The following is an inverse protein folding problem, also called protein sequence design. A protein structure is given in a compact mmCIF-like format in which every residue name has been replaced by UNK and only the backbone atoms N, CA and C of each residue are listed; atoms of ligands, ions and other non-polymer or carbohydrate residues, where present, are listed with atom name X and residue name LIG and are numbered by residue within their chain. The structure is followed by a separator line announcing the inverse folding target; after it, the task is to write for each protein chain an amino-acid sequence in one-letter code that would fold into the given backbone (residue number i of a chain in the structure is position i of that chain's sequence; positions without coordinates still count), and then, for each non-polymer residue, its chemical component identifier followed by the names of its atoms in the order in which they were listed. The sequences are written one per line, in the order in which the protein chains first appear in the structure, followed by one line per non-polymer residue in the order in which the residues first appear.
data_IF_397059633894
#
_entry.id   IF_397059633894
#
_cell.length_a   1.000
_cell.length_b   1.000
_cell.length_c   1.000
_cell.angle_alpha   90.00
_cell.angle_beta   90.00
_cell.angle_gamma   90.00
#
_symmetry.space_group_name_H-M   'P 1'
#
loop_
_entity.id
_entity.type
_entity.pdbx_description
1 polymer ?
#
# COMPACT_ATOMS: atom_id res chain seq x y z
N UNK A 1 -83.12 2.51 -38.03
CA UNK A 1 -81.91 2.39 -38.35
C UNK A 1 -81.06 2.76 -37.19
N UNK A 2 -80.35 1.66 -36.43
CA UNK A 2 -79.53 1.60 -35.48
C UNK A 2 -78.01 1.72 -35.66
N UNK A 3 -77.41 2.96 -35.19
CA UNK A 3 -75.83 2.54 -35.27
C UNK A 3 -75.46 2.37 -34.14
N UNK A 4 -74.26 1.19 -33.93
CA UNK A 4 -74.06 1.04 -33.20
C UNK A 4 -72.31 1.60 -33.13
N UNK A 5 -72.13 2.28 -32.34
CA UNK A 5 -70.51 2.95 -32.01
C UNK A 5 -69.99 2.12 -31.52
N UNK A 6 -68.44 1.34 -31.46
CA UNK A 6 -67.79 0.77 -31.49
C UNK A 6 -66.64 1.81 -30.18
N UNK A 7 -67.06 1.29 -29.16
CA UNK A 7 -66.11 1.83 -27.76
C UNK A 7 -64.59 1.34 -28.40
N UNK A 8 -63.52 2.27 -29.01
CA UNK A 8 -62.05 1.43 -28.54
C UNK A 8 -61.72 1.35 -27.34
N UNK A 9 -61.54 0.42 -26.45
CA UNK A 9 -60.66 0.29 -25.37
C UNK A 9 -59.42 0.84 -25.13
N UNK A 10 -59.02 2.16 -24.81
CA UNK A 10 -57.79 2.30 -24.49
C UNK A 10 -56.68 1.25 -23.52
N UNK A 11 -55.68 0.54 -24.32
CA UNK A 11 -54.79 -0.53 -22.89
C UNK A 11 -54.27 0.72 -22.54
N UNK A 12 -54.00 0.29 -20.76
CA UNK A 12 -52.97 1.46 -20.07
C UNK A 12 -51.99 1.47 -20.78
N UNK A 13 -51.23 2.51 -20.93
CA UNK A 13 -49.49 1.70 -21.14
C UNK A 13 -48.88 1.68 -19.88
N UNK A 14 -48.37 0.31 -20.10
CA UNK A 14 -47.44 -0.49 -18.82
C UNK A 14 -46.31 0.59 -18.67
N UNK A 15 -46.40 1.34 -17.53
CA UNK A 15 -44.94 2.22 -17.69
C UNK A 15 -44.29 1.44 -16.57
N UNK A 16 -43.25 0.84 -17.52
CA UNK A 16 -42.03 -0.13 -17.12
C UNK A 16 -41.48 0.82 -15.69
N UNK A 17 -40.68 0.30 -14.78
CA UNK A 17 -40.15 1.48 -14.01
C UNK A 17 -38.76 1.25 -14.60
N UNK A 18 -38.36 2.39 -14.78
CA UNK A 18 -37.43 3.15 -15.70
C UNK A 18 -36.02 2.70 -14.64
N UNK A 19 -35.49 1.89 -14.51
CA UNK A 19 -34.43 1.30 -14.08
C UNK A 19 -32.94 2.77 -13.43
N UNK A 20 -33.13 3.75 -12.29
CA UNK A 20 -32.37 4.84 -11.80
C UNK A 20 -31.02 4.39 -12.59
N UNK A 21 -30.77 5.34 -13.59
CA UNK A 21 -29.24 4.94 -14.51
C UNK A 21 -28.13 5.07 -13.14
N UNK A 22 -27.42 3.84 -14.08
CA UNK A 22 -26.63 3.66 -12.72
C UNK A 22 -25.46 4.66 -12.18
N UNK A 23 -25.67 4.76 -11.50
CA UNK A 23 -24.24 5.91 -10.35
C UNK A 23 -23.10 5.70 -10.76
N UNK A 24 -22.44 7.00 -11.30
CA UNK A 24 -21.29 7.43 -11.87
C UNK A 24 -20.43 8.09 -10.98
N UNK A 25 -19.49 7.64 -10.53
CA UNK A 25 -18.63 7.97 -9.46
C UNK A 25 -17.73 9.08 -10.22
N UNK A 26 -17.39 9.94 -9.44
CA UNK A 26 -16.56 10.77 -9.76
C UNK A 26 -15.21 10.13 -9.63
N UNK A 27 -14.77 9.63 -8.51
CA UNK A 27 -13.51 8.67 -8.67
C UNK A 27 -13.65 7.30 -7.94
N UNK A 28 -13.18 6.25 -7.95
CA UNK A 28 -13.07 5.36 -7.58
C UNK A 28 -11.54 4.76 -7.05
N UNK A 29 -11.35 4.87 -5.79
CA UNK A 29 -10.41 4.72 -5.07
C UNK A 29 -9.75 3.02 -4.46
N UNK A 30 -9.17 2.58 -4.82
CA UNK A 30 -8.88 1.14 -4.94
C UNK A 30 -7.56 1.00 -3.41
N UNK A 31 -8.03 0.97 -2.53
CA UNK A 31 -7.34 0.82 -1.18
C UNK A 31 -7.31 1.70 -0.04
N UNK A 32 -7.74 1.51 0.67
CA UNK A 32 -7.84 2.49 2.12
C UNK A 32 -6.72 2.32 3.15
N UNK A 33 -5.99 2.20 2.59
CA UNK A 33 -4.53 2.47 3.39
C UNK A 33 -4.40 4.33 3.66
N UNK A 34 -2.92 4.41 3.95
CA UNK A 34 -2.45 6.28 4.52
C UNK A 34 -3.18 6.96 3.45
N UNK A 35 -2.50 6.44 2.38
CA UNK A 35 -2.71 7.29 0.66
C UNK A 35 -4.18 6.94 0.38
N UNK A 36 -4.68 6.28 0.52
CA UNK A 36 -6.31 6.33 0.36
C UNK A 36 -7.14 7.18 0.75
N UNK A 37 -6.81 6.74 1.81
CA UNK A 37 -7.80 7.83 3.44
C UNK A 37 -7.38 9.18 3.02
N UNK A 38 -6.19 9.59 2.49
CA UNK A 38 -5.94 11.11 2.76
C UNK A 38 -6.39 11.95 1.28
N UNK A 39 -6.57 10.75 0.12
CA UNK A 39 -7.00 11.02 -0.79
C UNK A 39 -8.77 10.86 -0.87
N UNK A 40 -9.61 10.27 -0.19
CA UNK A 40 -10.91 10.28 0.04
C UNK A 40 -11.18 11.51 0.46
N UNK A 41 -10.55 12.05 1.74
CA UNK A 41 -10.48 13.39 2.88
C UNK A 41 -10.30 14.22 2.21
N UNK A 42 -9.61 14.67 1.42
CA UNK A 42 -9.10 15.39 0.04
C UNK A 42 -10.62 16.31 -0.37
N UNK A 43 -11.06 14.21 -1.73
CA UNK A 43 -11.74 15.02 -2.62
C UNK A 43 -13.06 14.55 -1.95
N UNK A 44 -13.32 14.76 -0.79
CA UNK A 44 -14.93 14.63 -0.13
C UNK A 44 -14.78 15.91 -0.03
N UNK A 45 -13.74 16.64 0.87
CA UNK A 45 -13.83 18.07 0.91
C UNK A 45 -14.05 18.80 -0.26
N UNK A 46 -13.56 18.66 -1.44
CA UNK A 46 -14.27 18.61 -2.79
C UNK A 46 -15.35 18.32 -3.18
N UNK A 47 -16.15 17.85 -2.50
CA UNK A 47 -17.08 17.75 -2.70
C UNK A 47 -17.74 16.49 -3.78
N UNK A 48 -16.91 16.00 -4.24
CA UNK A 48 -16.36 14.77 -5.05
C UNK A 48 -17.79 13.60 -4.63
N UNK A 49 -18.10 12.67 -5.47
CA UNK A 49 -18.72 11.02 -5.45
C UNK A 49 -17.63 10.33 -5.15
N UNK A 50 -17.17 9.54 -4.10
CA UNK A 50 -15.78 8.63 -4.00
C UNK A 50 -16.18 7.87 -3.38
N UNK A 51 -15.85 6.32 -4.17
CA UNK A 51 -15.76 5.18 -3.81
C UNK A 51 -14.61 4.87 -3.27
N UNK A 52 -14.44 4.58 -1.68
CA UNK A 52 -13.59 3.92 -1.25
C UNK A 52 -13.30 2.48 -1.21
N UNK A 53 -12.69 1.57 -2.02
CA UNK A 53 -12.57 0.08 -1.87
C UNK A 53 -11.26 -0.24 -1.06
N UNK A 54 -11.63 -1.28 0.02
CA UNK A 54 -10.91 -1.81 0.93
C UNK A 54 -10.48 -3.28 1.05
N UNK A 55 -9.61 -4.29 0.88
CA UNK A 55 -9.95 -5.62 1.24
C UNK A 55 -9.82 -5.92 2.96
N UNK A 56 -9.25 -4.54 3.68
CA UNK A 56 -8.67 -5.06 4.99
C UNK A 56 -6.91 -5.32 5.65
N UNK A 57 -6.60 -5.32 4.55
CA UNK A 57 -5.27 -6.32 4.85
C UNK A 57 -4.08 -5.32 4.31
N UNK A 58 -3.53 -4.06 5.52
CA UNK A 58 -2.88 -3.23 5.83
C UNK A 58 -1.38 -4.17 5.63
N UNK A 59 -0.83 -3.13 4.75
CA UNK A 59 0.51 -3.85 5.02
C UNK A 59 1.23 -3.70 6.08
N UNK A 60 1.03 -3.08 6.74
CA UNK A 60 1.23 -2.64 8.53
C UNK A 60 0.49 -3.64 9.48
N UNK A 61 -0.22 -4.85 8.79
CA UNK A 61 -0.78 -5.83 9.83
C UNK A 61 -0.67 -6.58 11.15
N UNK A 62 1.20 -6.65 11.12
CA UNK A 62 1.72 -7.20 12.28
C UNK A 62 2.28 -5.99 12.91
N UNK A 63 2.21 -4.57 12.97
CA UNK A 63 3.05 -3.85 13.32
C UNK A 63 2.33 -3.48 14.41
N UNK A 64 2.95 -3.12 15.80
CA UNK A 64 2.23 -2.26 17.33
C UNK A 64 2.07 -1.34 16.85
N UNK A 65 2.85 -0.54 16.40
CA UNK A 65 2.64 0.87 16.36
C UNK A 65 3.58 1.44 15.07
N UNK A 66 2.87 2.61 14.50
CA UNK A 66 3.78 3.47 13.78
C UNK A 66 4.31 4.62 13.82
N UNK A 67 5.08 4.71 13.83
CA UNK A 67 6.55 5.54 13.51
C UNK A 67 6.49 6.63 12.63
N UNK A 68 7.08 7.83 12.97
CA UNK A 68 7.41 8.69 12.39
C UNK A 68 6.44 9.62 11.32
N UNK A 69 5.44 9.37 11.80
CA UNK A 69 3.62 9.82 11.39
C UNK A 69 3.80 11.51 12.30
N UNK A 70 3.98 12.61 11.99
CA UNK A 70 3.93 13.59 12.47
C UNK A 70 2.47 13.81 13.30
N UNK A 71 2.59 14.25 14.85
CA UNK A 71 1.09 14.03 16.15
C UNK A 71 0.24 12.59 15.78
N UNK A 72 1.07 11.75 15.09
CA UNK A 72 0.62 10.51 15.50
C UNK A 72 1.66 9.10 16.13
N UNK A 73 2.66 9.60 15.98
CA UNK A 73 4.03 8.80 16.47
C UNK A 73 3.44 7.57 17.42
N UNK A 74 3.69 6.58 17.57
CA UNK A 74 3.93 5.56 18.19
C UNK A 74 2.02 4.97 18.24
N UNK A 75 1.07 5.66 17.41
CA UNK A 75 -0.35 4.84 17.16
C UNK A 75 -0.26 3.68 16.67
N UNK A 76 -1.28 2.63 17.23
CA UNK A 76 -1.34 1.57 16.41
C UNK A 76 -1.85 2.01 14.76
N UNK A 77 -0.65 0.85 13.79
CA UNK A 77 -1.96 1.05 12.30
C UNK A 77 -3.08 1.09 12.39
N UNK A 78 -4.00 0.10 13.13
CA UNK A 78 -5.39 -0.51 12.86
C UNK A 78 -6.38 0.96 13.53
N UNK A 79 -5.93 1.93 14.55
CA UNK A 79 -6.28 2.67 14.72
C UNK A 79 -6.48 4.02 14.30
N UNK A 80 -4.75 4.34 13.46
CA UNK A 80 -4.83 5.08 12.85
C UNK A 80 -5.95 5.43 11.76
N UNK A 81 -6.15 3.85 10.89
CA UNK A 81 -7.00 3.65 9.60
C UNK A 81 -8.20 4.21 10.05
N UNK A 82 -8.54 3.14 11.81
CA UNK A 82 -10.18 3.69 12.16
C UNK A 82 -9.95 5.05 12.46
N UNK A 83 -9.52 5.63 12.44
CA UNK A 83 -9.70 7.53 12.68
C UNK A 83 -9.28 8.12 11.43
N UNK A 84 -8.78 7.92 10.40
CA UNK A 84 -9.27 8.06 9.19
C UNK A 84 -10.35 8.06 8.61
N UNK A 85 -10.55 6.17 9.00
CA UNK A 85 -12.44 5.89 8.14
C UNK A 85 -13.71 7.15 8.99
N UNK A 86 -13.21 7.41 10.25
CA UNK A 86 -14.43 8.17 11.08
C UNK A 86 -14.60 9.69 10.53
N UNK A 87 -12.95 10.13 9.84
CA UNK A 87 -13.53 11.51 9.87
C UNK A 87 -13.79 12.10 8.39
N UNK A 88 -14.02 10.22 7.53
CA UNK A 88 -14.81 10.11 6.39
C UNK A 88 -16.02 10.62 6.26
N UNK A 89 -16.26 10.27 7.74
CA UNK A 89 -18.20 10.51 8.00
C UNK A 89 -18.84 11.16 7.54
N UNK A 90 -17.81 12.83 7.62
CA UNK A 90 -18.50 13.88 7.46
C UNK A 90 -18.69 14.12 6.39
N UNK A 91 -18.54 13.59 5.29
CA UNK A 91 -18.63 13.74 3.75
C UNK A 91 -19.40 12.60 3.11
N UNK A 92 -20.48 12.70 3.08
CA UNK A 92 -21.85 11.74 2.72
C UNK A 92 -21.54 12.06 1.17
N UNK A 93 -20.54 12.36 0.50
CA UNK A 93 -20.41 11.66 -0.80
C UNK A 93 -19.40 10.86 -0.79
N UNK A 94 -18.42 10.77 0.39
CA UNK A 94 -17.29 9.86 0.56
C UNK A 94 -18.43 8.26 1.06
N UNK A 95 -18.30 7.39 0.16
CA UNK A 95 -19.09 6.15 0.49
C UNK A 95 -17.91 4.79 0.55
N UNK A 96 -17.48 4.33 1.49
CA UNK A 96 -16.33 3.30 2.00
C UNK A 96 -16.90 1.74 1.62
N UNK A 97 -16.54 1.39 0.75
CA UNK A 97 -17.04 -0.41 0.66
C UNK A 97 -15.42 -1.76 1.11
N UNK A 98 -16.43 -2.29 1.87
CA UNK A 98 -14.96 -3.72 2.49
C UNK A 98 -15.26 -4.43 0.74
N UNK A 99 -14.56 -4.20 -0.06
CA UNK A 99 -14.88 -5.62 -1.15
C UNK A 99 -13.12 -5.01 -1.91
N UNK A 100 -12.67 -5.68 -2.50
CA UNK A 100 -11.41 -5.66 -3.52
C UNK A 100 -11.74 -5.02 -5.20
N UNK A 101 -11.03 -3.80 -5.38
CA UNK A 101 -10.86 -3.27 -6.80
C UNK A 101 -10.89 -4.94 -7.55
N UNK A 102 -11.21 -5.64 -8.61
CA UNK A 102 -10.57 -7.19 -8.82
C UNK A 102 -9.84 -6.34 -10.41
N UNK A 103 -11.01 -5.67 -11.48
CA UNK A 103 -10.16 -5.20 -12.44
C UNK A 103 -11.13 -3.76 -12.72
N UNK A 104 -9.98 -3.51 -13.43
CA UNK A 104 -10.60 -1.75 -14.31
C UNK A 104 -10.76 -2.04 -15.80
N UNK A 105 -11.61 -1.18 -16.84
CA UNK A 105 -11.22 -1.38 -18.06
C UNK A 105 -11.62 0.46 -18.21
N UNK A 106 -10.82 1.31 -18.95
CA UNK A 106 -11.45 2.24 -19.78
C UNK A 106 -12.66 2.11 -20.79
N UNK A 107 -13.89 2.84 -20.60
CA UNK A 107 -15.12 2.85 -21.51
C UNK A 107 -14.95 4.47 -22.20
N UNK A 108 -16.05 5.16 -22.52
CA UNK A 108 -16.34 6.22 -23.32
C UNK A 108 -16.42 6.83 -21.75
N UNK A 109 -16.04 8.22 -21.55
CA UNK A 109 -16.17 9.24 -20.45
C UNK A 109 -15.40 8.57 -18.94
N UNK A 110 -14.48 7.61 -18.82
CA UNK A 110 -13.94 7.07 -17.61
C UNK A 110 -14.04 5.80 -17.40
N UNK A 111 -14.07 4.78 -16.48
CA UNK A 111 -13.58 3.62 -16.18
C UNK A 111 -14.99 2.80 -15.83
N UNK A 112 -14.57 1.53 -16.09
CA UNK A 112 -15.78 0.44 -15.93
C UNK A 112 -14.99 -0.34 -14.98
N UNK A 113 -15.52 -0.54 -13.32
CA UNK A 113 -14.88 -1.12 -12.21
C UNK A 113 -15.40 -2.60 -12.10
N UNK A 114 -14.72 -3.45 -12.12
CA UNK A 114 -15.71 -4.77 -11.17
C UNK A 114 -14.80 -4.98 -10.01
N UNK A 115 -15.30 -4.99 -8.72
CA UNK A 115 -15.77 -5.18 -7.67
C UNK A 115 -15.47 -7.04 -7.18
N UNK A 116 -15.25 -7.40 -6.36
CA UNK A 116 -15.41 -8.36 -5.59
C UNK A 116 -16.99 -8.70 -5.50
N UNK A 117 -17.33 -10.16 -5.88
CA UNK A 117 -19.07 -10.55 -5.92
C UNK A 117 -19.49 -9.86 -6.99
N UNK A 118 -18.89 -9.85 -8.09
CA UNK A 118 -19.52 -9.46 -9.07
C UNK A 118 -20.40 -8.25 -9.27
N UNK A 119 -19.89 -7.38 -8.46
CA UNK A 119 -20.56 -5.67 -8.76
C UNK A 119 -19.70 -5.19 -9.32
N UNK A 120 -20.48 -4.49 -10.67
CA UNK A 120 -19.90 -3.13 -11.25
C UNK A 120 -20.44 -1.92 -11.35
N UNK A 121 -19.46 -1.15 -11.24
CA UNK A 121 -19.48 0.39 -11.39
C UNK A 121 -18.76 0.84 -12.30
N UNK A 122 -19.28 2.46 -12.61
CA UNK A 122 -18.09 3.85 -13.15
C UNK A 122 -17.77 4.16 -12.58
N UNK A 123 -16.82 4.89 -13.06
CA UNK A 123 -16.26 6.12 -12.65
C UNK A 123 -15.55 6.80 -13.42
N UNK A 124 -15.34 8.30 -13.12
CA UNK A 124 -14.60 9.44 -14.26
C UNK A 124 -12.94 8.83 -14.34
N UNK A 125 -12.71 9.12 -12.42
CA UNK A 125 -11.00 8.56 -12.88
C UNK A 125 -10.85 7.23 -11.81
N UNK A 126 -9.51 7.11 -11.51
CA UNK A 126 -9.56 5.85 -11.20
C UNK A 126 -7.75 6.36 -10.21
N UNK A 127 -8.32 6.06 -8.68
CA UNK A 127 -7.10 6.42 -8.20
C UNK A 127 -6.36 4.62 -7.35
N UNK A 128 -5.40 3.96 -8.03
CA UNK A 128 -4.72 3.11 -7.25
C UNK A 128 -3.61 3.54 -6.27
N UNK A 129 -4.48 3.43 -4.96
CA UNK A 129 -3.65 3.37 -3.72
C UNK A 129 -3.60 2.48 -3.10
N UNK A 130 -3.29 0.67 -3.49
CA UNK A 130 -3.20 -0.71 -3.16
C UNK A 130 -2.08 -1.38 -2.38
N UNK A 131 -0.81 0.13 -2.52
CA UNK A 131 0.31 -0.75 -1.64
C UNK A 131 1.27 -1.93 -2.23
N UNK A 132 1.65 -2.48 -1.52
CA UNK A 132 2.60 -3.55 -1.91
C UNK A 132 2.79 -4.23 -0.60
N UNK A 133 2.75 -5.75 -0.67
CA UNK A 133 3.02 -6.35 0.66
C UNK A 133 5.18 -7.09 0.50
N UNK A 134 5.17 -7.24 1.58
CA UNK A 134 6.30 -7.69 1.70
C UNK A 134 6.81 -9.31 1.53
N UNK A 135 7.89 -9.81 0.83
CA UNK A 135 8.28 -11.07 1.06
C UNK A 135 8.69 -11.71 2.44
N UNK A 136 8.30 -12.10 3.11
CA UNK A 136 8.96 -12.18 4.41
C UNK A 136 9.50 -13.43 4.04
N UNK A 137 10.71 -13.10 4.88
CA UNK A 137 11.66 -14.75 4.44
C UNK A 137 11.37 -15.77 5.78
N UNK A 138 11.33 -17.08 4.95
CA UNK A 138 10.90 -18.87 5.30
C UNK A 138 12.15 -19.08 6.39
N UNK A 139 12.28 -18.27 7.50
CA UNK A 139 12.84 -19.04 8.73
C UNK A 139 12.03 -19.78 9.52
N UNK A 140 12.36 -20.26 10.30
CA UNK A 140 11.57 -21.36 11.47
C UNK A 140 11.39 -20.36 12.47
N UNK A 141 10.28 -20.10 13.08
CA UNK A 141 10.19 -18.78 14.67
C UNK A 141 9.76 -17.14 13.84
N UNK A 142 10.06 -17.11 12.54
CA UNK A 142 9.71 -15.68 12.17
C UNK A 142 8.46 -15.28 12.22
N UNK A 143 7.28 -15.79 12.72
CA UNK A 143 5.94 -15.53 12.70
C UNK A 143 5.57 -15.30 13.85
N UNK A 144 6.31 -15.89 14.80
CA UNK A 144 5.79 -15.08 16.15
C UNK A 144 6.81 -14.02 16.79
N UNK A 145 7.62 -13.44 15.90
CA UNK A 145 8.36 -12.14 16.32
C UNK A 145 8.36 -11.26 14.83
N UNK A 146 8.08 -11.36 14.07
CA UNK A 146 7.46 -10.01 12.86
C UNK A 146 6.66 -9.41 13.57
N UNK A 147 6.77 -7.95 12.95
CA UNK A 147 6.07 -6.82 13.19
C UNK A 147 6.59 -6.52 15.02
N UNK A 148 7.38 -7.09 15.27
CA UNK A 148 8.07 -6.87 16.75
C UNK A 148 9.68 -6.45 16.64
N UNK A 149 9.96 -7.37 16.69
CA UNK A 149 11.95 -7.47 17.15
C UNK A 149 12.31 -8.16 15.66
N UNK A 150 11.57 -8.49 14.19
CA UNK A 150 11.90 -8.67 13.56
C UNK A 150 11.35 -7.78 12.27
N UNK A 151 11.76 -6.99 11.75
CA UNK A 151 11.22 -5.74 10.83
C UNK A 151 11.89 -5.65 9.66
N UNK A 152 11.59 -4.99 8.77
CA UNK A 152 11.63 -4.43 6.93
C UNK A 152 12.23 -2.86 7.03
N UNK A 153 12.17 -2.18 8.13
CA UNK A 153 12.10 -0.73 8.12
C UNK A 153 12.82 -0.22 9.03
N UNK A 154 14.11 -0.16 9.15
CA UNK A 154 15.02 0.96 10.03
C UNK A 154 14.36 2.54 10.79
N UNK A 155 13.73 3.09 9.58
CA UNK A 155 13.32 4.23 10.09
C UNK A 155 11.97 4.18 10.59
N UNK A 156 11.59 2.88 10.40
CA UNK A 156 9.94 2.89 11.47
C UNK A 156 10.25 2.20 12.60
N UNK A 157 11.33 1.13 12.61
CA UNK A 157 11.42 0.44 13.92
C UNK A 157 13.21 0.58 14.43
N UNK A 158 13.94 1.25 14.01
CA UNK A 158 14.94 1.36 14.61
C UNK A 158 15.45 1.95 15.68
N UNK A 159 14.57 2.97 16.49
CA UNK A 159 14.52 3.84 17.63
C UNK A 159 14.40 2.81 18.55
N UNK A 160 12.97 2.45 18.35
CA UNK A 160 12.98 1.16 19.73
C UNK A 160 14.21 -0.13 19.64
N UNK A 161 15.01 -0.25 18.46
CA UNK A 161 15.99 -1.31 18.61
C UNK A 161 17.24 -0.76 18.52
N UNK A 162 17.77 0.46 18.91
CA UNK A 162 19.03 1.24 19.05
C UNK A 162 19.33 0.87 20.43
N UNK A 163 20.61 0.75 20.15
CA UNK A 163 21.46 0.43 21.08
C UNK A 163 21.96 -1.60 21.87
N UNK A 164 21.00 -1.68 20.66
CA UNK A 164 20.41 -3.26 20.58
C UNK A 164 21.79 -4.20 19.53
N UNK A 165 21.76 -5.38 20.15
CA UNK A 165 22.64 -6.28 18.53
C UNK A 165 21.46 -6.79 17.44
N UNK A 166 22.16 -6.04 16.78
CA UNK A 166 21.47 -5.98 15.90
C UNK A 166 21.87 -6.94 14.55
N UNK A 167 20.68 -7.46 13.92
CA UNK A 167 20.86 -8.34 12.80
C UNK A 167 20.32 -7.95 11.32
N UNK A 168 21.35 -7.39 10.21
CA UNK A 168 20.93 -7.30 9.12
C UNK A 168 20.99 -8.28 7.87
N UNK A 169 19.60 -8.99 7.53
CA UNK A 169 19.37 -10.06 6.93
C UNK A 169 19.31 -9.76 5.32
N UNK A 170 20.17 -10.00 4.34
CA UNK A 170 20.19 -9.80 2.95
C UNK A 170 21.26 -9.90 1.93
N UNK A 171 21.08 -10.18 0.98
CA UNK A 171 21.94 -10.40 -0.33
C UNK A 171 22.86 -9.18 -0.96
N UNK A 172 23.85 -9.30 -1.58
CA UNK A 172 24.00 -8.53 -2.07
C UNK A 172 23.82 -6.70 -1.98
N UNK A 173 23.53 -6.14 -3.00
CA UNK A 173 23.46 -4.60 -2.49
C UNK A 173 22.50 -4.35 -1.27
N UNK A 174 21.67 -4.84 -1.17
CA UNK A 174 20.12 -4.75 -0.37
C UNK A 174 20.53 -5.14 1.31
N UNK A 175 21.70 -6.22 1.11
CA UNK A 175 21.88 -6.91 2.38
C UNK A 175 22.87 -5.65 3.34
N UNK A 176 23.60 -5.36 2.27
CA UNK A 176 24.72 -4.12 2.28
C UNK A 176 24.10 -3.10 2.80
N UNK A 177 23.08 -2.37 1.72
CA UNK A 177 22.36 -1.09 2.50
C UNK A 177 21.49 -1.07 3.72
N UNK A 178 21.33 -2.58 4.16
CA UNK A 178 20.29 -2.53 5.39
C UNK A 178 21.51 -2.46 6.42
N UNK A 179 22.36 -2.83 6.16
CA UNK A 179 23.58 -3.20 7.39
C UNK A 179 24.42 -2.03 7.54
N UNK A 180 23.90 -0.73 6.39
CA UNK A 180 25.01 0.64 6.28
C UNK A 180 23.81 1.42 7.00
N UNK A 181 22.79 1.15 6.84
CA UNK A 181 21.27 1.90 7.37
C UNK A 181 21.09 1.81 8.95
N UNK A 182 21.18 0.64 9.17
CA UNK A 182 21.15 0.13 10.80
C UNK A 182 22.68 0.64 11.52
N UNK A 183 23.56 1.34 11.24
CA UNK A 183 24.40 2.13 12.06
C UNK A 183 24.34 3.19 12.23
N UNK A 184 22.79 3.62 12.34
CA UNK A 184 22.73 4.95 12.64
C UNK A 184 21.61 4.79 14.05
N UNK A 185 21.67 3.51 14.23
CA UNK A 185 21.08 3.06 16.01
C UNK A 185 21.69 2.33 16.36
N UNK A 186 22.45 1.20 15.93
CA UNK A 186 23.79 0.89 16.44
C UNK A 186 25.01 0.76 16.13
N UNK A 187 25.90 0.23 17.07
CA UNK A 187 26.84 -0.11 16.85
C UNK A 187 27.43 -1.72 16.80
N UNK A 188 26.64 -2.42 17.50
CA UNK A 188 26.53 -3.91 17.21
C UNK A 188 26.06 -4.37 16.30
N UNK A 189 26.25 -4.80 14.82
CA UNK A 189 25.48 -5.32 13.52
C UNK A 189 26.33 -5.90 13.32
N UNK A 190 25.73 -6.92 12.91
CA UNK A 190 25.92 -8.41 12.09
C UNK A 190 24.96 -8.70 10.60
N UNK A 191 26.30 -8.75 9.77
CA UNK A 191 25.49 -8.70 8.07
C UNK A 191 25.01 -10.75 7.96
N UNK A 192 24.06 -10.94 7.74
CA UNK A 192 23.50 -12.10 7.53
C UNK A 192 23.07 -12.25 6.34
N UNK A 193 23.90 -12.89 4.85
CA UNK A 193 23.23 -13.47 3.73
C UNK A 193 23.13 -14.47 3.44
N UNK A 194 22.86 -15.72 4.48
CA UNK A 194 22.21 -16.66 4.02
C UNK A 194 22.87 -17.61 2.78
N UNK A 195 24.03 -17.43 3.14
CA UNK A 195 25.10 -18.17 1.78
C UNK A 195 25.99 -16.95 1.08
N UNK A 196 27.02 -17.44 0.23
CA UNK A 196 27.88 -16.32 -0.09
C UNK A 196 27.51 -15.02 -0.58
N UNK A 197 27.95 -14.10 -0.10
CA UNK A 197 27.62 -12.79 -0.54
C UNK A 197 27.86 -11.87 -1.82
N UNK A 198 29.26 -12.40 -2.23
CA UNK A 198 29.48 -11.94 -3.29
C UNK A 198 29.78 -10.55 -3.47
N UNK A 199 30.28 -9.76 -2.53
CA UNK A 199 30.32 -8.85 -1.86
C UNK A 199 32.41 -9.05 -2.42
N UNK A 200 32.79 -7.56 -3.05
CA UNK A 200 34.06 -7.23 -3.38
C UNK A 200 35.06 -7.42 -2.14
N UNK A 201 36.29 -7.28 -2.07
CA UNK A 201 37.04 -6.65 -1.29
C UNK A 201 37.10 -5.30 -0.97
N UNK A 202 37.05 -4.31 -1.36
CA UNK A 202 36.31 -2.98 -1.04
C UNK A 202 35.12 -3.13 -0.22
N UNK A 203 34.05 -3.75 -0.67
CA UNK A 203 33.04 -4.14 0.50
C UNK A 203 32.83 -4.73 1.77
N UNK A 204 33.71 -5.95 1.99
CA UNK A 204 34.25 -6.46 3.18
C UNK A 204 34.56 -5.45 3.92
N UNK A 205 36.03 -4.85 3.59
CA UNK A 205 36.91 -4.15 3.69
C UNK A 205 36.12 -2.83 4.77
N UNK A 206 35.07 -2.27 3.99
CA UNK A 206 34.27 -1.16 4.53
C UNK A 206 33.24 -1.93 5.61
N UNK A 207 32.53 -2.61 5.56
CA UNK A 207 31.86 -3.36 6.79
C UNK A 207 32.67 -3.55 7.96
N UNK A 208 34.24 -4.41 7.79
CA UNK A 208 34.90 -4.24 8.82
C UNK A 208 35.05 -2.80 9.57
N UNK A 209 35.38 -2.36 8.65
CA UNK A 209 36.05 -0.80 9.01
C UNK A 209 34.98 -0.11 10.29
N UNK A 210 33.57 -0.40 9.91
CA UNK A 210 32.67 -0.20 10.27
C UNK A 210 31.61 -0.97 11.44
N UNK A 211 32.88 -2.12 12.19
CA UNK A 211 32.22 -3.01 12.81
C UNK A 211 31.56 -4.17 12.61
N UNK A 212 31.39 -4.33 11.18
CA UNK A 212 30.15 -4.94 10.78
C UNK A 212 30.56 -6.34 10.37
N UNK A 213 30.02 -7.16 11.39
CA UNK A 213 30.59 -8.52 11.55
C UNK A 213 29.70 -9.26 9.97
N UNK A 214 30.38 -9.80 8.75
CA UNK A 214 29.66 -10.48 7.77
C UNK A 214 29.81 -12.22 7.93
N UNK A 215 28.08 -12.82 8.14
CA UNK A 215 28.31 -14.37 8.16
C UNK A 215 27.16 -14.22 7.34
N UNK A 216 28.12 -15.83 6.20
CA UNK A 216 27.54 -15.83 5.06
C UNK A 216 27.23 -17.32 5.36
N UNK A 217 26.46 -17.61 6.37
CA UNK A 217 25.54 -18.97 6.46
C UNK A 217 24.44 -19.13 6.75
N UNK A 218 23.48 -19.56 6.43
CA UNK A 218 22.18 -20.09 6.32
C UNK A 218 21.38 -19.80 7.97
N UNK A 219 20.66 -19.30 8.08
CA UNK A 219 19.89 -19.29 9.05
C UNK A 219 18.76 -20.56 9.28
N UNK A 220 18.92 -21.22 10.42
CA UNK A 220 18.02 -22.03 10.56
C UNK A 220 16.64 -21.79 11.20
N UNK A 221 16.60 -21.06 12.48
CA UNK A 221 15.85 -20.85 13.13
C UNK A 221 15.98 -19.27 13.46
N UNK A 222 14.61 -18.48 14.11
CA UNK A 222 14.72 -17.66 15.17
C UNK A 222 14.42 -18.40 16.28
N UNK A 223 14.86 -18.08 17.59
CA UNK A 223 14.12 -18.48 18.81
C UNK A 223 14.15 -16.96 19.57
N UNK A 224 12.86 -17.31 20.29
CA UNK A 224 12.53 -15.89 21.28
C UNK A 224 10.84 -15.95 21.88
N UNK A 225 10.63 -15.30 22.46
CA UNK A 225 9.29 -14.85 23.32
C UNK A 225 8.76 -13.85 23.39
N UNK A 226 7.46 -13.94 23.48
CA UNK A 226 6.38 -12.44 23.37
C UNK A 226 6.93 -11.21 22.76
N UNK A 227 7.48 -11.90 21.21
CA UNK A 227 7.88 -11.01 19.88
C UNK A 227 9.07 -10.31 20.34
N UNK A 228 9.80 -10.99 21.12
CA UNK A 228 11.25 -10.43 21.66
C UNK A 228 12.17 -11.71 21.23
N UNK A 229 13.21 -11.27 19.73
CA UNK A 229 14.73 -12.41 19.15
C UNK A 229 15.18 -12.33 20.57
N UNK A 230 15.83 -13.61 20.40
CA UNK A 230 16.87 -13.80 21.70
C UNK A 230 17.97 -14.27 20.94
N UNK A 231 18.09 -15.54 19.90
CA UNK A 231 19.10 -16.10 19.46
C UNK A 231 18.25 -16.27 17.87
N UNK A 232 19.77 -16.07 17.06
CA UNK A 232 19.71 -16.82 15.91
C UNK A 232 20.74 -17.98 15.89
N UNK A 233 19.86 -19.59 15.30
CA UNK A 233 20.38 -20.52 15.05
C UNK A 233 20.84 -20.61 13.38
N UNK A 234 22.39 -20.88 13.25
CA UNK A 234 22.28 -21.22 12.15
C UNK A 234 22.40 -22.70 11.34
N UNK A 235 22.44 -23.13 10.01
CA UNK A 235 22.25 -24.53 9.97
C UNK A 235 23.55 -25.45 10.15
N UNK A 236 24.31 -24.90 10.75
CA UNK A 236 25.74 -25.92 11.22
C UNK A 236 25.30 -25.74 12.61
N UNK A 237 24.18 -25.19 13.68
CA UNK A 237 24.19 -25.65 15.09
C UNK A 237 24.86 -24.34 15.58
N UNK A 238 25.23 -23.31 14.99
CA UNK A 238 26.20 -22.21 15.63
C UNK A 238 25.09 -21.37 16.00
N UNK A 239 25.01 -21.19 17.47
CA UNK A 239 24.12 -20.05 18.04
C UNK A 239 24.28 -18.30 18.19
N UNK A 240 24.08 -17.41 17.89
CA UNK A 240 24.10 -16.31 17.86
C UNK A 240 23.03 -15.30 18.63
N UNK A 241 23.47 -14.64 19.61
CA UNK A 241 22.49 -13.63 20.33
C UNK A 241 21.92 -12.03 19.68
N UNK A 242 20.85 -12.03 19.18
CA UNK A 242 20.70 -10.75 18.69
C UNK A 242 19.15 -10.88 19.31
N UNK A 243 18.65 -8.98 19.31
CA UNK A 243 18.30 -8.43 20.20
C UNK A 243 16.54 -7.84 19.00
N UNK A 244 17.19 -8.20 17.56
CA UNK A 244 16.57 -7.61 16.73
C UNK A 244 17.21 -8.34 15.05
N UNK A 245 16.14 -8.47 14.12
CA UNK A 245 16.63 -8.26 12.89
C UNK A 245 15.69 -7.23 12.29
N UNK A 246 16.24 -6.88 11.42
CA UNK A 246 15.86 -6.13 10.34
C UNK A 246 16.43 -6.93 8.58
N UNK A 247 15.49 -7.19 7.53
CA UNK A 247 15.49 -7.45 6.44
C UNK A 247 15.15 -6.79 5.25
N UNK A 248 15.94 -7.15 4.01
CA UNK A 248 15.41 -6.00 3.22
C UNK A 248 15.20 -7.46 2.02
N UNK A 249 13.81 -7.58 1.80
CA UNK A 249 13.41 -8.49 0.65
C UNK A 249 12.32 -7.58 -0.46
N UNK A 250 11.93 -8.02 -1.81
CA UNK A 250 11.69 -8.11 -2.45
C UNK A 250 10.02 -7.48 -2.09
N UNK A 251 9.13 -6.40 -2.47
CA UNK A 251 8.44 -6.11 -2.13
C UNK A 251 7.36 -6.47 -3.68
N UNK A 252 6.29 -6.64 -3.69
CA UNK A 252 5.38 -7.01 -4.49
C UNK A 252 4.05 -6.53 -4.24
N UNK A 253 3.85 -5.89 -6.12
CA UNK A 253 2.12 -5.11 -5.62
C UNK A 253 0.73 -6.10 -5.37
N UNK A 254 0.14 -5.29 -4.70
CA UNK A 254 -1.37 -6.20 -3.98
C UNK A 254 -1.98 -6.32 -5.02
N UNK A 255 -1.96 -5.27 -5.53
CA UNK A 255 -3.25 -5.83 -7.12
C UNK A 255 -2.04 -5.53 -8.65
N UNK A 256 -3.08 -5.98 -9.57
CA UNK A 256 -1.94 -5.91 -10.83
C UNK A 256 -3.01 -5.02 -11.98
N UNK A 257 -3.83 -4.24 -11.23
CA UNK A 257 -4.62 -2.81 -11.73
C UNK A 257 -3.91 -2.14 -12.58
N UNK A 258 -2.92 -1.86 -12.45
CA UNK A 258 -1.97 -1.01 -12.97
C UNK A 258 -1.19 -1.47 -14.08
N UNK A 259 -0.97 -3.00 -13.81
CA UNK A 259 -0.69 -3.24 -14.71
C UNK A 259 -1.58 -3.71 -15.93
N UNK A 260 -2.92 -3.79 -15.71
CA UNK A 260 -4.06 -4.48 -16.76
C UNK A 260 -4.74 -3.50 -17.42
N UNK A 261 -4.20 -1.64 -17.11
CA UNK A 261 -4.68 -0.84 -17.43
C UNK A 261 -3.47 -0.12 -18.60
N UNK A 262 -2.63 -1.05 -18.34
CA UNK A 262 -1.18 -0.54 -19.30
C UNK A 262 -0.23 0.64 -18.83
N UNK A 263 -0.35 0.92 -17.40
CA UNK A 263 0.32 2.12 -16.49
C UNK A 263 2.07 1.44 -17.03
N UNK A 264 2.79 2.52 -16.84
CA UNK A 264 4.46 2.09 -17.20
C UNK A 264 5.08 2.02 -14.94
N UNK A 265 6.06 0.76 -15.41
CA UNK A 265 6.64 0.86 -14.64
C UNK A 265 8.33 0.99 -14.71
N UNK A 266 8.69 1.91 -13.45
CA UNK A 266 10.09 1.68 -13.00
C UNK A 266 11.20 0.26 -12.98
N UNK A 267 12.44 0.48 -12.81
CA UNK A 267 13.35 -0.89 -13.09
C UNK A 267 12.84 -1.19 -11.84
N UNK A 268 12.73 -0.54 -10.22
CA UNK A 268 12.82 -1.27 -9.33
C UNK A 268 10.65 -1.88 -8.89
N UNK A 269 10.32 -2.08 -10.13
CA UNK A 269 9.06 -1.91 -10.31
C UNK A 269 7.27 -1.52 -9.64
N UNK A 270 7.70 -0.25 -9.13
CA UNK A 270 6.88 0.87 -9.07
C UNK A 270 6.09 1.15 -10.41
N UNK A 271 5.33 1.37 -9.94
CA UNK A 271 4.14 2.55 -11.11
C UNK A 271 4.86 4.23 -11.43
N UNK A 272 5.24 4.51 -12.87
CA UNK A 272 5.76 5.50 -12.57
C UNK A 272 4.31 6.47 -12.81
N UNK A 273 4.38 7.55 -12.16
CA UNK A 273 3.99 8.72 -11.91
C UNK A 273 4.86 9.97 -12.33
N UNK A 274 4.08 11.36 -12.90
CA UNK A 274 4.48 12.45 -12.65
C UNK A 274 3.54 13.01 -11.99
N UNK A 275 3.20 14.53 -12.41
CA UNK A 275 3.14 15.57 -11.68
C UNK A 275 1.54 15.08 -11.05
N UNK A 276 1.29 15.42 -9.71
CA UNK A 276 0.07 15.06 -9.10
C UNK A 276 -0.18 13.29 -9.38
N UNK A 277 0.96 12.96 -9.36
CA UNK A 277 0.46 11.25 -9.14
C UNK A 277 -0.13 10.45 -10.25
N UNK A 278 -0.17 11.47 -11.28
CA UNK A 278 -1.01 11.12 -12.55
C UNK A 278 -0.07 10.03 -13.61
N UNK A 279 -0.25 8.80 -13.46
CA UNK A 279 0.50 8.22 -14.66
C UNK A 279 0.09 7.75 -16.04
N UNK A 280 1.07 6.96 -16.74
CA UNK A 280 0.92 7.33 -18.52
C UNK A 280 -0.67 7.02 -18.87
N UNK A 281 -1.47 6.31 -17.94
CA UNK A 281 -2.80 6.47 -18.76
C UNK A 281 -3.52 7.62 -18.27
N UNK A 282 -4.19 8.17 -19.08
CA UNK A 282 -4.88 9.20 -18.65
C UNK A 282 -6.13 9.23 -18.01
N UNK A 283 -6.08 9.29 -16.94
CA UNK A 283 -7.28 9.76 -15.88
C UNK A 283 -7.20 8.45 -15.02
N UNK A 284 -5.94 7.67 -14.83
CA UNK A 284 -5.63 6.97 -13.70
C UNK A 284 -4.09 7.81 -13.42
N UNK A 285 -5.05 7.31 -11.52
CA UNK A 285 -3.65 7.76 -10.55
C UNK A 285 -3.40 7.01 -9.94
N UNK A 286 -1.96 7.25 -9.09
CA UNK A 286 -1.02 6.45 -8.01
C UNK A 286 -0.73 7.10 -6.96
N UNK A 287 -1.04 6.25 -6.09
CA UNK A 287 -0.27 7.13 -4.24
C UNK A 287 0.12 5.78 -3.76
N UNK A 288 1.42 6.15 -2.72
CA UNK A 288 1.35 4.90 -1.68
C UNK A 288 2.46 4.18 -2.18
N UNK A 289 2.65 3.20 -1.54
CA UNK A 289 4.02 2.17 -1.70
C UNK A 289 4.09 1.65 -3.16
N UNK A 290 2.85 1.52 -3.85
CA UNK A 290 2.72 1.36 -5.46
C UNK A 290 3.79 1.98 -5.97
N UNK A 291 3.70 3.81 -5.58
CA UNK A 291 5.12 4.01 -6.47
C UNK A 291 6.55 3.66 -6.27
N UNK A 292 6.99 3.04 -5.25
CA UNK A 292 7.88 2.62 -4.51
C UNK A 292 9.36 3.11 -4.33
N UNK A 293 8.51 4.59 -4.20
CA UNK A 293 9.33 5.89 -3.34
C UNK A 293 9.64 5.57 -1.41
N UNK A 294 10.15 6.55 -0.79
CA UNK A 294 10.18 6.57 0.48
C UNK A 294 8.59 5.80 1.07
N UNK A 295 9.08 4.21 1.75
CA UNK A 295 7.70 3.90 2.11
C UNK A 295 6.98 4.56 3.82
N UNK A 296 7.27 5.21 3.81
CA UNK A 296 6.52 5.94 4.97
C UNK A 296 4.96 6.07 5.12
N UNK A 297 4.60 5.70 6.13
CA UNK A 297 2.77 6.01 5.89
C UNK A 297 2.88 7.52 5.77
N UNK A 298 3.88 8.34 6.28
CA UNK A 298 3.58 10.29 5.73
C UNK A 298 3.58 10.28 4.67
N UNK A 299 4.48 10.03 4.07
CA UNK A 299 4.79 10.11 2.70
C UNK A 299 3.66 9.49 1.48
N UNK A 300 2.83 8.34 2.03
CA UNK A 300 1.65 7.67 1.41
C UNK A 300 0.32 8.65 1.55
N UNK A 301 0.43 9.05 2.84
CA UNK A 301 -0.53 10.28 2.85
C UNK A 301 -0.52 11.37 1.85
N UNK A 302 0.31 11.80 2.35
CA UNK A 302 1.00 13.16 1.20
C UNK A 302 0.88 12.96 -0.24
N UNK A 303 1.15 11.64 -0.86
CA UNK A 303 0.91 11.17 -2.41
C UNK A 303 -0.29 11.54 -2.58
N UNK A 304 -0.97 10.41 -1.63
CA UNK A 304 -2.89 10.82 -1.19
C UNK A 304 -3.81 11.72 -1.59
N UNK A 305 -2.89 12.91 -0.84
CA UNK A 305 -3.55 14.11 -1.08
C UNK A 305 -3.14 14.87 -2.54
N UNK A 306 -2.35 14.73 -2.84
CA UNK A 306 -1.63 15.21 -4.09
C UNK A 306 -2.15 14.64 -5.38
N UNK A 307 -2.53 13.37 -5.53
CA UNK A 307 -3.38 12.95 -6.56
C UNK A 307 -4.69 13.57 -5.90
N UNK A 308 -5.19 13.07 -4.63
CA UNK A 308 -7.01 14.21 -4.67
C UNK A 308 -6.45 14.93 -5.44
N UNK A 309 -5.49 16.23 -5.65
CA UNK A 309 -5.45 17.57 -5.88
C UNK A 309 -5.77 17.62 -7.45
N UNK A 310 -4.73 16.38 -7.92
CA UNK A 310 -4.70 16.50 -9.44
C UNK A 310 -6.09 16.51 -10.13
N UNK A 311 -6.42 15.10 -9.43
CA UNK A 311 -8.07 14.35 -9.80
C UNK A 311 -9.16 15.45 -9.50
N UNK A 312 -8.96 16.39 -9.16
CA UNK A 312 -10.10 17.58 -8.48
C UNK A 312 -9.71 18.39 -9.84
N UNK A 313 -8.78 18.54 -10.09
CA UNK A 313 -8.16 19.63 -11.12
C UNK A 313 -8.67 19.36 -12.07
N UNK A 314 -8.74 17.88 -12.62
CA UNK A 314 -8.86 17.64 -14.09
C UNK A 314 -10.10 17.04 -13.82
N UNK A 315 -11.19 16.64 -13.36
CA UNK A 315 -12.73 16.58 -13.01
C UNK A 315 -13.23 18.25 -13.15
N UNK A 316 -12.61 19.45 -12.35
CA UNK A 316 -13.21 20.37 -12.15
C UNK A 316 -12.94 21.10 -13.50
N UNK A 317 -12.23 20.97 -14.66
CA UNK A 317 -11.62 21.42 -16.09
C UNK A 317 -12.43 20.66 -17.14
N UNK A 318 -13.10 19.39 -16.86
CA UNK A 318 -14.21 18.99 -17.77
C UNK A 318 -15.23 19.37 -17.60
N UNK A 319 -15.62 19.32 -15.95
CA UNK A 319 -17.11 19.98 -15.68
C UNK A 319 -17.41 21.15 -16.50
N UNK A 320 -16.25 22.06 -16.37
CA UNK A 320 -16.31 23.60 -16.73
C UNK A 320 -16.63 23.37 -18.36
N UNK A 321 -15.77 22.36 -19.07
CA UNK A 321 -15.91 22.25 -20.63
C UNK A 321 -16.86 22.22 -20.93
N UNK A 322 -18.22 21.45 -20.25
CA UNK A 322 -19.33 20.43 -20.46
C UNK A 322 -20.70 21.22 -20.00
N UNK A 323 -20.21 22.60 -19.61
CA UNK A 323 -21.22 23.47 -19.30
C UNK A 323 -21.43 24.47 -20.55
#
# INVERSE_FOLDING_TARGET
MIGHGLALARHPRATWPMKKPPVIWDVVIAGAGPAGLSAALILGRARRRVLLCDTGTPRSWASKAMHGYLSRDGVPPSEFLAMGRRELRRYPAVKFLPREVQTARAVPGGFRVSLAGARQVRCRKLLIATGVFDSVPRIAGIDALFGRSVCQCPYCDGWEMRDRRLLAYGRGKRGFEMARALTAWSGDIVLCTAGRAGYSASDRRLLERNGIRLVERRIASLEGAEGRLRTVVFADGERLARDAMFFDTPTHGQSRLAESLGCQFGRDGGVLCGAYEATSVPGVFVAGNIIRDVQLSIVAAAEGARAAFGINRALTREDFTRR
#
